data_IF_058334900133
#
_entry.id   IF_058334900133
#
_cell.length_a   1.000
_cell.length_b   1.000
_cell.length_c   1.000
_cell.angle_alpha   90.00
_cell.angle_beta   90.00
_cell.angle_gamma   90.00
#
_symmetry.space_group_name_H-M   'P 1'
#
loop_
_entity.id
_entity.type
_entity.pdbx_description
1 polymer ?
#
# COMPACT_ATOMS: atom_id res chain seq x y z
N UNK A 1 -42.37 -10.27 -3.24
CA UNK A 1 -41.32 -8.98 -3.20
C UNK A 1 -39.97 -9.07 -3.50
N UNK A 2 -40.02 -8.13 -4.70
CA UNK A 2 -38.76 -8.02 -5.42
C UNK A 2 -37.91 -7.16 -3.97
N UNK A 3 -36.78 -8.25 -4.49
CA UNK A 3 -35.61 -7.31 -3.68
C UNK A 3 -35.30 -6.17 -4.57
N UNK A 4 -34.74 -4.75 -3.68
CA UNK A 4 -34.46 -4.07 -4.83
C UNK A 4 -33.00 -3.63 -5.09
N UNK A 5 -32.19 -4.22 -6.10
CA UNK A 5 -30.59 -3.87 -5.96
C UNK A 5 -30.13 -3.63 -5.24
N UNK A 6 -29.27 -3.51 -4.70
CA UNK A 6 -28.44 -3.04 -3.75
C UNK A 6 -27.11 -2.50 -4.67
N UNK A 7 -26.99 -0.64 -4.74
CA UNK A 7 -26.15 -0.07 -5.61
C UNK A 7 -24.88 -0.56 -5.05
N UNK A 8 -24.10 -1.26 -6.05
CA UNK A 8 -22.66 -1.39 -5.97
C UNK A 8 -21.88 -0.58 -5.80
N UNK A 9 -22.14 0.93 -6.12
CA UNK A 9 -20.75 1.68 -5.52
C UNK A 9 -21.66 2.21 -3.99
N UNK A 10 -22.38 2.03 -3.23
CA UNK A 10 -22.56 2.16 -1.99
C UNK A 10 -21.75 1.43 -0.71
N UNK A 11 -21.99 0.03 -1.57
CA UNK A 11 -20.98 -1.17 -0.82
C UNK A 11 -19.38 -0.57 -1.19
N UNK A 12 -19.09 -0.45 -2.26
CA UNK A 12 -17.45 0.16 -2.11
C UNK A 12 -16.96 0.88 -1.47
N UNK A 13 -18.16 2.39 -1.31
CA UNK A 13 -17.92 3.47 -0.68
C UNK A 13 -17.54 3.16 0.69
N UNK A 14 -18.80 2.00 1.59
CA UNK A 14 -19.17 1.76 3.05
C UNK A 14 -17.89 1.18 2.89
N UNK A 15 -17.01 0.41 2.45
CA UNK A 15 -15.76 -0.54 2.39
C UNK A 15 -14.70 0.42 2.48
N UNK A 16 -14.64 1.27 1.85
CA UNK A 16 -13.67 2.17 1.48
C UNK A 16 -13.45 2.98 3.22
N UNK A 17 -14.76 3.22 4.07
CA UNK A 17 -14.54 4.48 5.02
C UNK A 17 -14.10 3.42 5.85
N UNK A 18 -13.50 2.41 6.07
CA UNK A 18 -12.57 1.84 7.36
C UNK A 18 -11.51 2.78 7.37
N UNK A 19 -10.58 3.57 6.03
CA UNK A 19 -9.50 3.74 5.45
C UNK A 19 -9.01 4.84 6.68
N UNK A 20 -9.93 5.60 7.48
CA UNK A 20 -10.22 6.80 8.42
C UNK A 20 -9.35 6.35 9.47
N UNK A 21 -9.45 4.82 9.97
CA UNK A 21 -8.79 4.60 10.88
C UNK A 21 -7.17 3.79 10.90
N UNK A 22 -6.88 4.02 9.83
CA UNK A 22 -5.36 3.61 9.14
C UNK A 22 -4.57 4.65 8.69
N UNK A 23 -3.40 4.85 8.92
CA UNK A 23 -2.56 5.67 8.49
C UNK A 23 -2.01 4.88 7.49
N UNK A 24 -2.27 5.08 6.11
CA UNK A 24 -1.90 4.51 4.71
C UNK A 24 -0.22 4.90 4.56
N UNK A 25 1.12 3.85 4.22
CA UNK A 25 1.99 4.00 4.16
C UNK A 25 2.19 3.21 2.38
N UNK A 26 2.23 4.13 1.40
CA UNK A 26 2.58 3.60 -0.01
C UNK A 26 4.25 3.63 0.53
N UNK A 27 4.48 1.98 -0.18
CA UNK A 27 6.38 1.65 -0.48
C UNK A 27 6.42 1.47 -1.63
N UNK A 28 7.41 2.10 -2.62
CA UNK A 28 7.65 2.21 -3.51
C UNK A 28 8.75 1.75 -3.98
N UNK A 29 8.75 0.56 -5.07
CA UNK A 29 10.08 -0.23 -5.37
C UNK A 29 10.92 0.81 -6.25
N UNK A 30 11.94 1.61 -6.35
CA UNK A 30 12.77 2.40 -6.53
C UNK A 30 13.89 1.54 -6.69
N UNK A 31 13.72 0.22 -7.08
CA UNK A 31 14.83 -0.23 -7.64
C UNK A 31 14.96 -0.61 -9.13
N UNK A 32 16.79 -1.01 -10.12
CA UNK A 32 16.96 -1.41 -10.78
C UNK A 32 15.95 -1.58 -11.86
N UNK A 33 15.23 -2.93 -10.91
CA UNK A 33 14.18 -3.98 -12.17
C UNK A 33 13.35 -2.61 -12.47
N UNK A 34 12.83 -1.81 -11.66
CA UNK A 34 11.66 -0.91 -12.29
C UNK A 34 11.61 -0.12 -12.96
N UNK A 35 13.00 -0.14 -14.36
CA UNK A 35 13.12 0.90 -14.94
C UNK A 35 11.92 1.06 -15.62
N UNK A 36 11.59 0.14 -16.62
CA UNK A 36 10.49 -0.23 -17.90
C UNK A 36 9.06 0.15 -17.02
N UNK A 37 9.13 -0.13 -15.85
CA UNK A 37 8.15 0.04 -15.04
C UNK A 37 7.59 1.14 -14.55
N UNK A 38 8.51 1.99 -14.62
CA UNK A 38 8.86 3.08 -13.08
C UNK A 38 7.61 3.96 -14.01
N UNK A 39 7.26 4.64 -15.07
CA UNK A 39 6.10 5.30 -15.24
C UNK A 39 4.71 4.95 -15.04
N UNK A 40 4.07 3.50 -15.56
CA UNK A 40 3.51 2.45 -15.09
C UNK A 40 2.79 2.65 -13.28
N UNK A 41 3.79 2.61 -12.33
CA UNK A 41 4.41 2.54 -11.10
C UNK A 41 3.72 3.57 -10.51
N UNK A 42 4.56 4.92 -11.13
CA UNK A 42 3.68 6.70 -11.01
C UNK A 42 2.77 6.51 -11.24
N UNK A 43 1.55 6.16 -12.32
CA UNK A 43 0.30 6.17 -12.93
C UNK A 43 -0.69 5.72 -11.43
N UNK A 44 0.05 4.44 -11.06
CA UNK A 44 -0.72 3.49 -10.18
C UNK A 44 -0.37 4.26 -8.58
N UNK A 45 0.52 4.84 -8.72
CA UNK A 45 0.67 5.11 -6.83
C UNK A 45 0.06 6.76 -7.09
N UNK A 46 0.21 7.51 -8.34
CA UNK A 46 -1.10 8.99 -7.94
C UNK A 46 -2.51 8.37 -7.82
N UNK A 47 -2.69 7.55 -8.55
CA UNK A 47 -4.48 6.86 -8.40
C UNK A 47 -4.65 6.76 -6.84
N UNK A 48 -4.30 5.47 -6.11
CA UNK A 48 -4.03 5.00 -5.30
C UNK A 48 -4.02 6.06 -4.38
N UNK A 49 -2.89 7.19 -4.30
CA UNK A 49 -2.49 8.07 -3.66
C UNK A 49 -4.02 9.39 -3.14
N UNK A 50 -4.62 9.78 -4.82
CA UNK A 50 -5.71 10.13 -4.49
C UNK A 50 -7.11 9.70 -4.21
N UNK A 51 -7.02 8.46 -3.81
CA UNK A 51 -8.60 8.10 -3.35
C UNK A 51 -8.33 7.97 -2.01
N UNK A 52 -7.01 7.38 -1.25
CA UNK A 52 -6.69 7.31 -0.29
C UNK A 52 -6.60 8.58 0.46
N UNK A 53 -6.15 9.70 0.09
CA UNK A 53 -6.44 11.14 0.80
C UNK A 53 -7.90 11.52 1.05
N UNK A 54 -8.67 11.10 0.53
CA UNK A 54 -10.46 11.19 0.60
C UNK A 54 -10.56 10.91 1.99
N UNK A 55 -10.18 9.75 2.34
CA UNK A 55 -10.16 9.26 3.59
C UNK A 55 -9.11 9.34 5.01
N UNK A 56 -7.93 9.71 4.15
CA UNK A 56 -7.05 9.98 5.51
C UNK A 56 -6.51 11.54 5.44
N UNK A 57 -6.80 12.01 6.59
CA UNK A 57 -7.09 13.61 6.53
C UNK A 57 -5.38 14.27 7.10
N UNK A 58 -4.33 13.10 7.50
CA UNK A 58 -2.91 13.91 8.14
C UNK A 58 -1.97 13.68 7.05
N UNK A 59 -2.81 13.05 5.92
CA UNK A 59 -1.89 12.97 4.33
C UNK A 59 -1.52 11.23 4.44
N UNK A 60 -0.81 10.79 3.36
CA UNK A 60 0.45 9.85 2.52
C UNK A 60 1.23 9.85 2.97
N UNK A 61 1.53 8.82 3.71
CA UNK A 61 3.09 8.60 3.72
C UNK A 61 3.73 7.89 2.78
N UNK A 62 4.63 8.46 1.40
CA UNK A 62 5.11 7.65 0.61
C UNK A 62 6.89 7.02 1.13
N UNK A 63 6.88 6.08 0.64
CA UNK A 63 8.62 5.51 1.54
C UNK A 63 8.79 4.96 -0.02
N UNK A 64 9.99 5.19 -0.61
CA UNK A 64 10.89 4.36 -1.35
C UNK A 64 11.58 3.02 -0.59
N UNK A 65 12.48 1.83 -1.63
CA UNK A 65 12.80 1.02 -0.92
C UNK A 65 14.47 1.15 -0.27
N UNK A 66 14.63 2.45 -1.93
CA UNK A 66 16.68 2.60 -1.89
C UNK A 66 16.63 4.42 -1.31
N UNK A 67 15.56 5.41 -2.22
CA UNK A 67 15.65 6.67 -1.89
C UNK A 67 14.95 7.24 -0.36
N UNK A 68 15.97 7.58 -0.02
CA UNK A 68 15.48 8.88 1.16
C UNK A 68 14.54 9.78 1.35
N UNK A 69 13.96 9.91 0.21
CA UNK A 69 13.37 11.45 -0.42
C UNK A 69 12.02 10.92 0.24
N UNK A 70 11.28 9.95 0.48
CA UNK A 70 9.92 9.43 1.20
C UNK A 70 9.61 10.76 1.91
N UNK A 71 8.20 11.16 1.93
CA UNK A 71 7.51 12.03 2.80
C UNK A 71 5.65 12.14 2.96
N UNK A 72 5.18 12.64 3.43
CA UNK A 72 4.00 12.74 3.98
C UNK A 72 3.30 13.62 2.71
N UNK A 73 2.60 13.28 2.43
CA UNK A 73 2.04 13.96 0.71
C UNK A 73 0.37 14.07 0.51
N UNK A 74 0.24 15.74 0.86
CA UNK A 74 -1.08 16.31 1.15
C UNK A 74 -1.60 16.56 -0.44
N UNK A 75 -1.27 16.07 -1.76
CA UNK A 75 -1.71 16.93 -2.81
C UNK A 75 -0.84 16.30 -4.14
N UNK A 76 -1.69 16.36 -5.11
CA UNK A 76 -1.08 15.41 -6.17
C UNK A 76 0.01 16.41 -7.04
N UNK A 77 0.31 17.29 -6.33
CA UNK A 77 1.76 18.44 -6.39
C UNK A 77 2.81 17.53 -5.52
N UNK A 78 2.10 17.30 -4.94
CA UNK A 78 3.24 16.90 -3.65
C UNK A 78 4.07 15.48 -4.43
N UNK A 79 2.95 14.58 -4.83
CA UNK A 79 2.88 13.48 -5.47
C UNK A 79 4.45 13.57 -6.86
N UNK A 80 3.79 14.40 -7.91
CA UNK A 80 4.00 15.03 -8.88
C UNK A 80 6.13 15.29 -8.75
N UNK A 81 6.21 16.29 -7.78
CA UNK A 81 7.03 16.62 -7.24
C UNK A 81 7.86 15.98 -6.43
N UNK A 82 7.92 14.38 -6.07
CA UNK A 82 8.30 13.50 -5.30
C UNK A 82 8.85 12.55 -6.23
N UNK A 83 8.09 12.47 -7.48
CA UNK A 83 8.79 11.68 -8.65
C UNK A 83 9.75 12.42 -9.38
N UNK A 84 9.87 13.45 -9.47
CA UNK A 84 10.16 14.31 -10.13
C UNK A 84 12.28 14.07 -9.76
N UNK A 85 12.14 13.52 -8.24
CA UNK A 85 13.28 13.39 -7.85
C UNK A 85 13.87 12.38 -7.16
N UNK A 86 13.09 11.29 -8.10
CA UNK A 86 13.65 9.14 -7.47
C UNK A 86 14.02 9.13 -8.62
N UNK A 87 14.49 8.19 -9.04
CA UNK A 87 14.70 7.27 -10.12
C UNK A 87 14.96 5.74 -9.89
N UNK A 88 14.22 4.91 -10.61
CA UNK A 88 15.10 3.74 -10.34
C UNK A 88 16.33 3.26 -10.35
N UNK A 89 16.54 2.86 -9.46
CA UNK A 89 18.43 2.14 -9.12
C UNK A 89 18.60 1.22 -7.89
N UNK A 90 19.73 0.66 -7.72
CA UNK A 90 20.03 0.04 -6.81
C UNK A 90 19.25 -1.32 -7.14
N UNK A 91 19.58 -2.28 -5.36
CA UNK A 91 18.73 -3.77 -5.23
C UNK A 91 17.08 -3.36 -5.15
N UNK A 92 16.58 -4.59 -4.88
CA UNK A 92 15.30 -4.77 -3.92
C UNK A 92 15.34 -5.05 -2.75
N UNK A 93 15.68 -3.92 -1.54
CA UNK A 93 15.85 -3.97 -0.27
C UNK A 93 14.40 -4.48 0.63
N UNK A 94 13.47 -4.92 0.20
CA UNK A 94 11.96 -5.46 0.70
C UNK A 94 11.77 -5.45 1.76
N UNK A 95 12.35 -6.59 2.32
CA UNK A 95 12.38 -7.44 3.79
C UNK A 95 12.97 -6.42 4.92
N UNK A 96 14.30 -5.86 4.53
CA UNK A 96 15.07 -4.84 5.18
C UNK A 96 14.13 -3.30 5.50
N UNK A 97 13.17 -2.67 4.76
CA UNK A 97 12.45 -1.92 4.69
C UNK A 97 10.95 -2.00 5.39
N UNK A 98 10.78 -3.10 4.95
CA UNK A 98 9.59 -3.80 6.00
C UNK A 98 9.56 -3.87 7.38
N UNK A 99 10.75 -4.70 8.19
CA UNK A 99 11.20 -4.09 9.07
C UNK A 99 11.49 -2.94 9.74
N UNK A 100 12.64 -2.20 9.17
CA UNK A 100 12.54 -0.34 9.80
C UNK A 100 11.04 -0.10 9.85
N UNK A 101 9.99 -0.04 9.10
CA UNK A 101 9.01 0.75 8.93
C UNK A 101 8.11 0.36 10.24
N UNK A 102 7.72 -1.68 10.40
CA UNK A 102 7.29 -2.03 11.37
C UNK A 102 7.90 -1.92 12.69
N UNK A 103 9.32 -2.00 12.68
CA UNK A 103 10.15 -1.33 14.46
C UNK A 103 9.50 0.20 14.08
N UNK A 104 9.33 1.03 13.47
CA UNK A 104 9.03 2.71 14.13
C UNK A 104 7.26 2.60 14.50
N UNK A 105 6.50 1.53 14.22
CA UNK A 105 5.32 1.91 14.53
C UNK A 105 5.27 0.84 15.48
N UNK A 106 5.81 -0.20 16.00
CA UNK A 106 5.42 -0.98 17.34
C UNK A 106 6.39 0.65 18.27
N UNK A 107 7.63 1.09 18.03
CA UNK A 107 7.94 2.06 18.92
C UNK A 107 7.15 3.59 18.98
N UNK A 108 6.14 3.45 18.26
CA UNK A 108 5.12 4.32 18.36
C UNK A 108 4.06 3.94 19.14
N UNK A 109 3.96 2.25 19.01
CA UNK A 109 2.50 1.89 20.15
C UNK A 109 3.38 1.88 21.42
N UNK A 110 4.31 1.65 21.74
CA UNK A 110 4.97 1.67 23.12
C UNK A 110 4.93 2.78 23.63
N UNK A 111 5.12 4.07 22.81
CA UNK A 111 5.63 5.78 23.45
C UNK A 111 4.09 6.37 23.91
N UNK A 112 3.13 5.35 23.10
CA UNK A 112 1.74 6.51 23.48
C UNK A 112 0.56 5.76 24.16
N UNK A 113 0.39 5.82 25.62
CA UNK A 113 0.00 5.03 26.32
C UNK A 113 -1.41 5.76 26.53
N UNK A 114 -1.89 7.18 26.03
CA UNK A 114 -2.57 8.03 25.84
C UNK A 114 -3.29 7.95 24.60
N UNK A 115 -3.28 7.76 23.67
CA UNK A 115 -3.53 8.18 22.03
C UNK A 115 -2.92 7.13 21.09
N UNK A 116 -3.22 5.92 21.19
CA UNK A 116 -2.21 5.10 20.23
C UNK A 116 -2.32 5.37 18.85
N UNK A 117 -1.16 5.46 18.17
CA UNK A 117 -1.56 5.25 16.93
C UNK A 117 -2.60 4.48 16.06
N UNK A 118 -3.17 5.45 14.48
CA UNK A 118 -4.13 4.51 13.66
C UNK A 118 -3.15 3.26 13.88
N UNK A 119 -3.87 1.99 12.94
CA UNK A 119 -3.31 1.05 12.26
C UNK A 119 -2.62 1.21 11.01
N UNK A 120 -1.40 0.17 10.95
CA UNK A 120 -0.77 0.85 9.72
C UNK A 120 -1.34 -0.35 8.44
N UNK A 121 -1.35 0.18 7.30
CA UNK A 121 -1.72 -0.16 6.16
C UNK A 121 -0.54 0.40 4.98
N UNK A 122 0.42 -0.96 4.63
CA UNK A 122 1.57 -0.82 3.89
C UNK A 122 0.64 -1.23 2.59
N UNK A 123 1.37 -0.30 1.53
CA UNK A 123 1.02 -0.79 -0.28
C UNK A 123 1.93 -0.66 -0.51
N UNK A 124 2.78 -1.70 -0.96
CA UNK A 124 3.28 -1.86 -1.92
C UNK A 124 3.64 -2.07 -3.62
N UNK A 125 4.23 -1.04 -4.13
CA UNK A 125 4.29 -1.59 -5.74
C UNK A 125 5.27 -1.32 -5.78
N UNK A 126 5.21 -2.78 -6.72
CA UNK A 126 6.70 -3.31 -7.59
C UNK A 126 6.64 -4.24 -8.86
N UNK A 127 7.65 -4.54 -9.22
CA UNK A 127 7.21 -5.75 -10.43
C UNK A 127 7.10 -7.04 -9.86
N UNK A 128 7.48 -7.65 -8.90
CA UNK A 128 7.55 -8.61 -7.74
C UNK A 128 8.87 -9.35 -8.14
N UNK A 129 10.02 -8.45 -8.69
CA UNK A 129 11.12 -8.92 -8.53
C UNK A 129 11.69 -9.14 -7.30
N UNK A 130 11.80 -10.63 -6.78
CA UNK A 130 12.63 -9.96 -5.11
C UNK A 130 14.03 -10.08 -5.00
N UNK A 131 14.60 -9.36 -6.09
CA UNK A 131 15.96 -9.33 -6.34
C UNK A 131 16.57 -10.48 -5.69
N UNK A 132 18.17 -10.28 -5.88
CA UNK A 132 18.71 -11.49 -5.48
C UNK A 132 18.77 -11.68 -3.60
N UNK A 133 17.41 -11.13 -3.06
CA UNK A 133 17.56 -10.94 -1.61
C UNK A 133 16.90 -12.28 -1.19
N UNK A 134 17.66 -13.47 -0.35
CA UNK A 134 17.26 -14.47 0.00
C UNK A 134 16.04 -13.57 1.59
N UNK A 135 16.83 -12.64 1.90
CA UNK A 135 16.16 -12.02 3.23
C UNK A 135 14.54 -11.33 2.87
N UNK A 136 14.42 -11.18 1.82
CA UNK A 136 12.82 -10.71 1.47
C UNK A 136 11.98 -11.72 1.63
N UNK A 137 12.47 -12.90 0.87
CA UNK A 137 11.41 -13.88 1.06
C UNK A 137 11.36 -14.54 2.52
N UNK A 138 12.57 -14.84 3.28
CA UNK A 138 12.86 -15.16 4.68
C UNK A 138 12.05 -14.36 5.39
N UNK A 139 11.99 -13.21 5.60
CA UNK A 139 11.23 -12.03 6.30
C UNK A 139 10.35 -12.35 6.07
N UNK A 140 9.77 -12.26 4.82
CA UNK A 140 7.74 -12.65 4.40
C UNK A 140 7.54 -13.98 4.96
N UNK A 141 8.34 -14.44 4.89
CA UNK A 141 7.65 -16.23 5.27
C UNK A 141 7.79 -16.24 6.39
N UNK A 142 8.80 -15.73 7.54
CA UNK A 142 8.69 -15.80 9.09
C UNK A 142 7.88 -15.21 9.40
N UNK A 143 7.17 -13.59 8.85
CA UNK A 143 6.38 -12.94 9.19
C UNK A 143 5.02 -13.77 8.73
N UNK A 144 4.27 -14.67 8.06
CA UNK A 144 3.54 -15.27 7.24
C UNK A 144 3.29 -16.80 8.46
N UNK A 145 4.74 -17.16 9.11
CA UNK A 145 4.76 -18.27 9.82
C UNK A 145 4.62 -17.71 11.46
N UNK A 146 4.93 -16.75 11.75
CA UNK A 146 4.56 -16.09 13.26
C UNK A 146 3.38 -15.86 13.61
N UNK A 147 2.63 -15.27 12.24
CA UNK A 147 1.07 -14.70 12.33
C UNK A 147 0.40 -15.81 12.04
N UNK A 148 0.50 -16.99 12.30
CA UNK A 148 -0.36 -18.32 12.13
C UNK A 148 -2.21 -17.93 12.11
N UNK A 149 -2.53 -17.77 10.78
CA UNK A 149 -3.97 -17.44 10.50
C UNK A 149 -4.72 -16.21 10.49
N UNK A 150 -3.72 -15.27 10.32
CA UNK A 150 -4.20 -13.73 9.44
C UNK A 150 -3.48 -13.95 8.41
N UNK A 151 -4.14 -14.12 7.35
CA UNK A 151 -3.87 -13.68 5.79
C UNK A 151 -3.89 -11.58 6.36
N UNK A 152 -2.92 -11.25 5.84
CA UNK A 152 -2.25 -9.95 6.15
C UNK A 152 -1.68 -9.28 4.73
N UNK A 153 -1.63 -10.00 3.82
CA UNK A 153 -0.85 -9.61 2.54
C UNK A 153 -1.75 -9.95 1.59
N UNK A 154 -2.33 -8.70 0.66
CA UNK A 154 -2.96 -9.10 -0.64
C UNK A 154 -2.25 -8.56 -2.05
N UNK A 155 -2.39 -9.34 -2.91
CA UNK A 155 -1.89 -8.51 -4.29
C UNK A 155 -3.06 -8.31 -5.53
N UNK A 156 -2.55 -7.63 -6.20
CA UNK A 156 -3.54 -7.24 -7.14
C UNK A 156 -2.07 -6.93 -8.14
N UNK A 157 -2.81 -7.73 -9.30
CA UNK A 157 -2.14 -7.67 -10.22
C UNK A 157 -2.31 -6.09 -11.28
N UNK A 158 -1.09 -5.40 -11.85
CA UNK A 158 -1.38 -4.64 -12.53
C UNK A 158 -1.03 -4.68 -13.83
N UNK A 159 -1.96 -4.44 -15.26
CA UNK A 159 -1.87 -5.28 -16.38
C UNK A 159 -1.39 -3.90 -17.84
N UNK A 160 -0.74 -2.76 -17.01
CA UNK A 160 -0.93 -1.37 -17.73
C UNK A 160 -2.64 -0.73 -18.21
N UNK A 161 -3.11 -1.30 -18.18
CA UNK A 161 -4.71 -0.55 -18.08
C UNK A 161 -5.36 0.01 -17.05
N UNK A 162 -6.31 1.43 -17.00
CA UNK A 162 -6.50 2.15 -15.90
C UNK A 162 -6.94 0.73 -15.18
N UNK A 163 -6.66 1.38 -13.61
CA UNK A 163 -7.45 0.60 -12.46
C UNK A 163 -9.00 0.57 -12.36
N UNK A 164 -9.43 -0.13 -12.00
CA UNK A 164 -10.93 -0.17 -11.94
C UNK A 164 -11.48 0.18 -10.70
N UNK A 165 -13.10 0.60 -10.52
CA UNK A 165 -13.05 0.67 -9.07
C UNK A 165 -12.65 -0.49 -8.15
N UNK A 166 -13.14 -1.89 -8.84
CA UNK A 166 -13.29 -3.06 -7.76
C UNK A 166 -11.40 -3.06 -7.48
N UNK A 167 -10.88 -2.86 -8.74
CA UNK A 167 -9.05 -3.16 -8.34
C UNK A 167 -8.83 -2.19 -6.99
N UNK A 168 -9.70 -1.05 -7.29
CA UNK A 168 -9.03 0.03 -6.40
C UNK A 168 -9.07 -0.41 -5.24
N UNK A 169 -10.79 -1.34 -4.94
CA UNK A 169 -11.08 -1.23 -3.36
C UNK A 169 -10.68 -2.33 -2.87
N UNK A 170 -9.48 -3.18 -3.40
CA UNK A 170 -9.26 -4.33 -3.74
C UNK A 170 -7.67 -3.83 -3.05
N UNK A 171 -7.22 -3.02 -3.79
CA UNK A 171 -6.01 -2.58 -3.26
C UNK A 171 -5.57 -1.69 -1.56
N UNK A 172 -6.99 -1.04 -1.33
CA UNK A 172 -6.80 -0.26 -0.54
C UNK A 172 -7.08 -1.11 0.93
N UNK A 173 -8.27 -2.11 0.77
CA UNK A 173 -9.02 -2.20 1.70
C UNK A 173 -8.62 -4.32 1.94
N UNK A 174 -8.42 -4.89 0.71
CA UNK A 174 -8.48 -6.39 0.41
C UNK A 174 -7.62 -7.15 1.35
N UNK A 175 -6.71 -6.33 1.78
CA UNK A 175 -5.44 -7.32 3.30
C UNK A 175 -6.96 -6.40 4.46
N UNK A 176 -7.34 -5.92 4.57
CA UNK A 176 -8.57 -5.06 5.57
C UNK A 176 -10.01 -6.12 6.43
N UNK A 177 -10.33 -6.00 4.73
CA UNK A 177 -12.28 -6.92 4.70
C UNK A 177 -11.71 -8.13 3.83
N UNK A 178 -11.49 -8.87 4.43
CA UNK A 178 -11.56 -10.72 3.46
C UNK A 178 -12.65 -10.80 2.75
N UNK A 179 -13.94 -9.81 2.91
CA UNK A 179 -15.26 -10.32 2.08
C UNK A 179 -15.19 -9.60 0.44
N UNK A 180 -14.42 -8.33 1.13
CA UNK A 180 -13.81 -7.86 -1.08
C UNK A 180 -12.98 -8.56 -1.54
N UNK A 181 -11.90 -9.70 -0.53
CA UNK A 181 -11.38 -9.90 -1.66
C UNK A 181 -12.03 -11.46 -2.28
N UNK A 182 -12.77 -12.09 -1.23
CA UNK A 182 -13.68 -13.17 -1.75
C UNK A 182 -14.35 -12.79 -3.37
N UNK A 183 -14.95 -11.86 -3.08
CA UNK A 183 -15.53 -11.23 -4.39
C UNK A 183 -14.68 -11.40 -5.53
N UNK A 184 -14.78 -12.77 -6.28
CA UNK A 184 -14.25 -13.26 -7.48
C UNK A 184 -14.74 -12.78 -8.73
N UNK A 185 -13.97 -12.17 -9.65
CA UNK A 185 -13.95 -11.91 -11.03
C UNK A 185 -14.29 -13.45 -11.57
#
# INVERSE_FOLDING_TARGET
>A
MSAKPRNLASSSEDSLQCLVNYDVIILMDDSGSMGDYWDQATDVMERVTEVAMKYDTDGIEIQFLNSNKGRIVKSKADVKSLFEKVEPSCLTPLGKRLDDICRDYLRKLEMTVFKPPKRCLIIAITDGSPGNCRFATKFLKELDDEFEKRDIVDTVPYDGVDLTPEQMVKILVGAINRRVDNQKE
#
